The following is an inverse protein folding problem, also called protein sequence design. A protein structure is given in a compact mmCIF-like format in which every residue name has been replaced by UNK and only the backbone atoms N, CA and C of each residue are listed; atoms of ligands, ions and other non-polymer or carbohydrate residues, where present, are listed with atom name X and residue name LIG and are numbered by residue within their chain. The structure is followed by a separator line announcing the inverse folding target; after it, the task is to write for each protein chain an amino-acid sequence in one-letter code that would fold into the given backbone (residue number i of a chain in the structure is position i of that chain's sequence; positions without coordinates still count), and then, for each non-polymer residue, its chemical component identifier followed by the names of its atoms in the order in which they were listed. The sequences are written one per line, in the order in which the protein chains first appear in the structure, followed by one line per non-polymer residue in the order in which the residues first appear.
data_IF_632840781232
#
_entry.id   IF_632840781232
#
_cell.length_a   1.000
_cell.length_b   1.000
_cell.length_c   1.000
_cell.angle_alpha   90.00
_cell.angle_beta   90.00
_cell.angle_gamma   90.00
#
_symmetry.space_group_name_H-M   'P 1'
#
loop_
_entity.id
_entity.type
_entity.pdbx_description
1 polymer ?
#
# COMPACT_ATOMS: atom_id res chain seq x y z
N UNK A 1 -13.80 64.01 -19.70
CA UNK A 1 -14.64 62.73 -19.66
C UNK A 1 -14.59 61.99 -20.97
N UNK A 2 -14.35 62.18 -21.98
CA UNK A 2 -14.40 61.37 -23.12
C UNK A 2 -12.90 60.44 -23.13
N UNK A 3 -12.07 61.35 -22.82
CA UNK A 3 -10.64 60.31 -22.87
C UNK A 3 -10.30 59.49 -21.46
N UNK A 4 -11.18 59.41 -20.49
CA UNK A 4 -11.00 58.72 -19.17
C UNK A 4 -11.56 57.52 -19.37
N UNK A 5 -12.76 57.47 -20.77
CA UNK A 5 -13.33 56.29 -20.86
C UNK A 5 -12.96 55.15 -21.73
N UNK A 6 -11.27 56.22 -23.01
CA UNK A 6 -10.78 55.27 -23.80
C UNK A 6 -9.65 54.56 -22.42
N UNK A 7 -8.85 54.96 -21.64
CA UNK A 7 -8.13 54.40 -20.97
C UNK A 7 -8.94 53.68 -20.07
N UNK A 8 -9.99 53.10 -19.61
CA UNK A 8 -10.59 52.52 -19.41
C UNK A 8 -10.80 51.02 -20.28
N UNK A 9 -10.89 50.83 -21.45
CA UNK A 9 -11.12 50.77 -22.77
C UNK A 9 -10.21 49.71 -23.14
N UNK A 10 -8.83 50.69 -22.44
CA UNK A 10 -7.45 49.82 -22.97
C UNK A 10 -7.31 48.91 -21.59
N UNK A 11 -7.52 49.32 -20.47
CA UNK A 11 -6.84 48.19 -19.28
C UNK A 11 -8.15 47.38 -19.64
N UNK A 12 -8.55 47.22 -19.74
CA UNK A 12 -9.94 45.87 -20.17
C UNK A 12 -9.24 45.17 -21.41
N UNK A 13 -9.14 45.64 -22.62
CA UNK A 13 -7.90 44.75 -23.51
C UNK A 13 -6.95 44.01 -22.71
N UNK A 14 -6.29 44.50 -22.08
CA UNK A 14 -4.87 44.24 -21.04
C UNK A 14 -5.54 42.87 -20.56
N UNK A 15 -6.83 43.18 -19.93
CA UNK A 15 -6.91 42.24 -19.11
C UNK A 15 -7.53 40.60 -19.56
N UNK A 16 -7.82 41.21 -20.53
CA UNK A 16 -8.93 39.69 -21.37
C UNK A 16 -7.34 39.10 -22.15
N UNK A 17 -6.05 39.29 -22.60
CA UNK A 17 -4.93 39.05 -22.91
C UNK A 17 -4.00 38.07 -21.83
N UNK A 18 -4.55 38.31 -20.94
CA UNK A 18 -3.84 37.08 -19.85
C UNK A 18 -3.98 35.39 -19.50
N UNK A 19 -5.32 35.01 -20.43
CA UNK A 19 -5.14 33.70 -21.00
C UNK A 19 -4.22 33.32 -21.14
N UNK A 20 -3.16 32.81 -20.18
CA UNK A 20 -1.92 31.45 -20.70
C UNK A 20 -2.80 30.15 -20.86
N UNK A 21 -2.42 29.64 -22.18
CA UNK A 21 -2.74 28.53 -22.62
C UNK A 21 -2.23 27.45 -21.45
N UNK A 22 -2.61 26.88 -20.72
CA UNK A 22 -2.45 25.85 -20.06
C UNK A 22 -1.30 24.86 -20.63
N UNK A 23 0.37 24.91 -20.48
CA UNK A 23 0.76 23.70 -20.70
C UNK A 23 0.61 22.47 -20.34
N UNK A 24 1.23 21.83 -21.49
CA UNK A 24 0.84 20.51 -21.18
C UNK A 24 1.33 19.94 -19.86
N UNK A 25 2.80 20.56 -19.30
CA UNK A 25 3.03 20.20 -18.34
C UNK A 25 2.27 20.66 -16.82
N UNK A 26 1.56 21.79 -16.99
CA UNK A 26 0.77 22.31 -16.02
C UNK A 26 -0.87 21.57 -15.73
N UNK A 27 -1.58 20.48 -16.88
CA UNK A 27 -2.11 19.99 -16.82
C UNK A 27 -1.62 18.49 -16.15
N UNK A 28 -0.45 17.69 -16.63
CA UNK A 28 -0.52 17.06 -16.18
C UNK A 28 0.30 16.78 -14.65
N UNK A 29 0.49 17.79 -13.92
CA UNK A 29 0.82 18.30 -12.99
C UNK A 29 -0.30 18.34 -11.44
N UNK A 30 -1.37 18.91 -12.41
CA UNK A 30 -3.06 19.13 -12.22
C UNK A 30 -3.43 17.79 -11.63
N UNK A 31 -3.31 16.98 -12.80
CA UNK A 31 -3.67 15.11 -12.44
C UNK A 31 -3.16 14.46 -11.47
N UNK A 32 -1.90 14.76 -11.63
CA UNK A 32 -1.16 14.05 -10.42
C UNK A 32 -1.53 14.42 -9.21
N UNK A 33 -1.75 15.65 -8.78
CA UNK A 33 -1.82 16.33 -7.66
C UNK A 33 -3.68 15.76 -7.31
N UNK A 34 -4.59 16.00 -8.26
CA UNK A 34 -5.62 15.69 -8.24
C UNK A 34 -5.57 13.66 -7.59
N UNK A 35 -4.76 12.88 -8.19
CA UNK A 35 -4.91 11.56 -7.79
C UNK A 35 -4.25 11.09 -6.67
N UNK A 36 -3.19 11.78 -5.45
CA UNK A 36 -2.90 11.64 -4.81
C UNK A 36 -3.63 12.69 -3.98
N UNK A 37 -4.39 13.47 -4.16
CA UNK A 37 -5.34 14.15 -2.78
C UNK A 37 -6.23 13.23 -2.98
N UNK A 38 -6.89 12.68 -3.62
CA UNK A 38 -7.57 11.98 -3.49
C UNK A 38 -7.42 9.99 -2.44
N UNK A 39 -6.61 9.97 -2.87
CA UNK A 39 -5.46 9.56 -2.06
C UNK A 39 -5.46 8.82 -0.84
N UNK A 40 -5.50 10.48 -0.69
CA UNK A 40 -5.35 10.65 0.85
C UNK A 40 -6.40 10.85 2.00
N UNK A 41 -7.27 11.37 1.02
CA UNK A 41 -8.75 11.24 1.66
C UNK A 41 -9.59 9.66 1.84
N UNK A 42 -9.12 9.08 0.93
CA UNK A 42 -9.62 7.79 1.48
C UNK A 42 -9.13 6.83 2.27
N UNK A 43 -7.67 7.81 2.73
CA UNK A 43 -6.92 6.89 3.88
C UNK A 43 -6.04 5.77 2.89
N UNK A 44 -4.76 5.82 3.62
CA UNK A 44 -3.51 5.17 3.12
C UNK A 44 -3.25 3.91 3.09
N UNK A 45 -4.66 2.73 3.72
CA UNK A 45 -4.02 1.84 4.01
C UNK A 45 -5.89 0.50 3.16
N UNK A 46 -5.63 0.19 2.32
CA UNK A 46 -6.95 -0.57 2.43
C UNK A 46 -7.61 -1.07 3.63
N UNK A 47 -8.86 -1.57 3.83
CA UNK A 47 -9.38 -2.11 4.94
C UNK A 47 -8.56 -3.62 4.90
N UNK A 48 -8.18 -3.63 6.54
CA UNK A 48 -7.62 -4.47 7.56
C UNK A 48 -8.91 -6.10 6.69
N UNK A 49 -8.08 -6.83 6.67
CA UNK A 49 -8.69 -8.05 6.46
C UNK A 49 -8.29 -9.39 7.54
N UNK A 50 -9.45 -9.46 8.93
CA UNK A 50 -8.99 -10.80 9.59
C UNK A 50 -9.70 -11.36 9.94
N UNK A 51 -8.77 -12.59 9.87
CA UNK A 51 -9.63 -14.37 10.76
C UNK A 51 -9.03 -14.71 11.61
N UNK A 52 -9.63 -15.21 12.88
CA UNK A 52 -9.13 -15.81 13.88
C UNK A 52 -9.45 -16.89 13.96
N UNK A 53 -7.89 -17.65 14.17
CA UNK A 53 -8.40 -19.28 14.36
C UNK A 53 -7.66 -19.61 15.44
N UNK A 54 -8.18 -19.99 16.84
CA UNK A 54 -8.03 -20.24 18.39
C UNK A 54 -8.18 -18.79 19.09
N UNK A 55 -7.00 -18.38 19.24
CA UNK A 55 -6.40 -17.30 20.46
C UNK A 55 -5.68 -16.73 18.96
N UNK A 56 -5.65 -16.97 17.97
CA UNK A 56 -4.50 -15.73 16.30
C UNK A 56 -5.11 -15.45 16.03
N UNK A 57 -5.20 -13.99 16.18
CA UNK A 57 -5.89 -13.19 14.72
C UNK A 57 -4.44 -12.67 13.95
N UNK A 58 -5.35 -13.40 12.98
CA UNK A 58 -4.05 -13.12 11.28
C UNK A 58 -5.14 -11.80 10.28
N UNK A 59 -3.77 -10.56 10.56
CA UNK A 59 -4.63 -9.59 10.18
C UNK A 59 -3.81 -9.53 8.84
N UNK A 60 -4.61 -9.04 7.64
CA UNK A 60 -3.86 -8.57 6.16
C UNK A 60 -4.39 -7.29 5.85
N UNK A 61 -3.33 -6.74 5.43
CA UNK A 61 -3.99 -5.29 4.89
C UNK A 61 -2.76 -4.74 3.30
N UNK A 62 -3.43 -4.86 2.47
CA UNK A 62 -3.17 -4.30 1.27
C UNK A 62 -2.47 -2.72 1.40
N UNK A 63 -1.49 -2.23 1.13
CA UNK A 63 -0.62 -0.98 1.21
C UNK A 63 -0.47 -0.43 -0.10
N UNK A 64 -1.06 0.22 -0.42
CA UNK A 64 -0.25 1.02 -1.94
C UNK A 64 0.83 1.66 -1.84
N UNK A 65 1.49 1.69 -2.79
CA UNK A 65 3.13 1.82 -2.83
C UNK A 65 2.79 2.86 -2.82
N UNK A 66 2.10 3.95 -3.76
CA UNK A 66 2.03 5.60 -3.41
C UNK A 66 2.35 5.99 -1.81
N UNK A 67 1.41 5.42 -0.88
CA UNK A 67 1.49 5.57 0.54
C UNK A 67 3.25 5.88 1.02
N UNK A 68 4.15 4.39 0.82
CA UNK A 68 5.16 4.32 1.38
C UNK A 68 6.11 5.62 0.16
N UNK A 69 5.80 5.80 -0.68
CA UNK A 69 6.80 7.16 -1.52
C UNK A 69 6.19 8.59 -1.44
N UNK A 70 5.13 8.41 -0.93
CA UNK A 70 4.56 9.86 -0.40
C UNK A 70 5.17 9.95 0.96
N UNK A 71 5.39 9.26 1.79
CA UNK A 71 5.60 8.88 3.36
C UNK A 71 7.38 9.55 2.95
N UNK A 72 8.54 8.76 2.21
CA UNK A 72 9.75 9.15 2.04
C UNK A 72 10.06 10.75 0.94
N UNK A 73 9.37 11.02 -0.02
CA UNK A 73 9.65 11.96 -0.39
C UNK A 73 8.31 13.13 -0.66
N UNK A 74 7.83 12.89 0.61
CA UNK A 74 7.01 14.12 0.72
C UNK A 74 5.71 14.36 -0.29
N UNK A 75 5.08 15.60 -0.24
CA UNK A 75 4.18 15.74 -1.49
C UNK A 75 4.31 17.05 -2.09
N UNK A 76 5.62 17.65 -1.76
CA UNK A 76 5.63 19.08 -2.33
C UNK A 76 5.93 18.90 -4.08
N UNK A 77 6.76 18.08 -4.45
CA UNK A 77 7.25 17.25 -5.70
C UNK A 77 6.91 16.14 -6.36
N UNK A 78 5.61 16.04 -6.79
CA UNK A 78 4.84 14.74 -7.11
C UNK A 78 5.21 14.06 -8.51
N UNK A 79 6.06 14.89 -9.16
CA UNK A 79 6.49 14.49 -10.80
C UNK A 79 7.58 12.89 -10.03
N UNK A 80 8.69 12.68 -9.42
CA UNK A 80 8.88 11.79 -9.03
C UNK A 80 8.34 10.70 -8.31
N UNK A 81 7.14 11.79 -7.43
CA UNK A 81 6.80 10.32 -7.13
C UNK A 81 5.80 9.73 -8.17
N UNK A 82 5.05 10.15 -9.08
CA UNK A 82 4.49 9.60 -10.12
C UNK A 82 5.41 8.41 -11.03
N UNK A 83 6.42 8.89 -11.29
CA UNK A 83 7.64 8.27 -12.14
C UNK A 83 8.05 7.33 -11.52
N UNK A 84 8.20 7.12 -10.33
CA UNK A 84 8.56 6.21 -9.11
C UNK A 84 7.08 5.19 -9.05
N UNK A 85 6.52 5.79 -9.09
CA UNK A 85 5.07 4.69 -9.07
C UNK A 85 4.88 3.95 -10.14
N UNK A 86 5.28 4.52 -11.43
CA UNK A 86 4.59 4.35 -12.99
C UNK A 86 5.73 2.67 -12.94
N UNK A 87 7.13 3.34 -12.50
CA UNK A 87 8.37 2.00 -12.49
C UNK A 87 7.65 0.93 -11.59
N UNK A 88 6.86 0.94 -10.45
CA UNK A 88 7.05 0.10 -9.52
C UNK A 88 5.50 -0.68 -9.69
N UNK A 89 4.23 -0.11 -10.78
CA UNK A 89 2.80 -0.04 -10.12
C UNK A 89 2.67 -1.92 -10.29
N UNK A 90 3.00 -2.72 -10.58
CA UNK A 90 3.49 -3.99 -10.63
C UNK A 90 3.66 -5.06 -9.74
N UNK A 91 4.43 -3.71 -8.43
CA UNK A 91 4.58 -4.59 -7.65
C UNK A 91 3.27 -4.58 -6.22
N UNK A 92 3.55 -5.37 -5.44
CA UNK A 92 2.07 -5.14 -4.06
C UNK A 92 3.19 -5.36 -2.75
N UNK A 93 2.53 -5.08 -1.95
CA UNK A 93 3.19 -4.81 -0.93
C UNK A 93 1.84 -4.91 0.56
N UNK A 94 2.04 -6.24 1.60
CA UNK A 94 1.05 -6.40 2.16
C UNK A 94 1.48 -6.45 3.76
N UNK A 95 1.20 -5.63 4.54
CA UNK A 95 1.11 -5.45 5.53
C UNK A 95 0.35 -7.19 6.19
N UNK A 96 1.01 -7.78 7.04
CA UNK A 96 1.04 -9.48 8.13
C UNK A 96 1.10 -9.10 9.13
N UNK A 97 -0.17 -9.24 10.05
CA UNK A 97 0.14 -9.20 11.25
C UNK A 97 -0.66 -10.54 12.14
N UNK A 98 0.08 -11.14 13.08
CA UNK A 98 -0.17 -12.26 13.78
C UNK A 98 -0.51 -11.05 15.12
N UNK A 99 -1.31 -11.41 15.69
CA UNK A 99 -1.72 -11.24 17.23
C UNK A 99 -2.28 -12.11 17.97
N UNK A 100 -1.76 -12.27 19.26
CA UNK A 100 -2.61 -13.15 20.38
C UNK A 100 -3.82 -12.23 20.87
N UNK A 101 -4.93 -13.11 21.40
CA UNK A 101 -5.73 -12.17 21.78
C UNK A 101 -5.55 -11.41 24.10
N UNK A 102 -4.81 -12.75 24.45
CA UNK A 102 -3.91 -12.52 26.10
C UNK A 102 -2.78 -11.45 25.92
N UNK A 103 -2.36 -11.10 24.43
CA UNK A 103 -1.04 -10.14 24.69
C UNK A 103 0.23 -11.06 24.73
N UNK A 104 0.39 -12.52 24.62
CA UNK A 104 1.35 -13.27 24.61
C UNK A 104 2.01 -12.81 23.46
N UNK A 105 3.39 -13.42 23.89
CA UNK A 105 4.50 -13.57 22.91
C UNK A 105 4.51 -14.60 22.02
N UNK A 106 3.70 -14.49 20.91
CA UNK A 106 3.45 -15.94 19.73
C UNK A 106 4.97 -16.66 19.05
N UNK A 107 6.08 -15.98 19.91
CA UNK A 107 7.10 -16.47 18.96
C UNK A 107 7.43 -17.07 20.48
N UNK A 108 6.71 -17.76 21.60
CA UNK A 108 6.90 -18.49 22.66
C UNK A 108 7.10 -20.43 22.17
N UNK A 109 7.66 -20.59 22.37
CA UNK A 109 8.02 -22.49 22.24
C UNK A 109 6.29 -23.34 22.15
N UNK A 110 5.54 -22.67 23.11
CA UNK A 110 3.96 -22.94 23.06
C UNK A 110 3.33 -22.77 22.05
N UNK A 111 3.51 -21.96 20.90
CA UNK A 111 2.56 -21.69 19.90
C UNK A 111 3.40 -22.56 18.93
N UNK A 112 4.93 -21.91 18.98
CA UNK A 112 5.11 -22.25 17.41
C UNK A 112 5.75 -23.78 17.48
N UNK A 113 5.99 -24.12 18.69
CA UNK A 113 6.68 -25.96 19.35
C UNK A 113 8.32 -25.89 18.66
N UNK A 114 8.79 -24.68 18.62
CA UNK A 114 10.20 -24.50 18.28
C UNK A 114 11.01 -23.53 19.19
N UNK A 115 12.24 -23.49 18.65
CA UNK A 115 13.11 -22.38 20.06
C UNK A 115 12.43 -20.81 19.55
N UNK A 116 12.88 -20.15 20.62
CA UNK A 116 12.54 -18.50 20.25
C UNK A 116 13.07 -18.49 19.13
N UNK A 117 14.94 -18.60 19.50
CA UNK A 117 15.64 -18.00 18.44
C UNK A 117 15.14 -18.49 16.95
N UNK A 118 14.78 -19.95 16.90
CA UNK A 118 14.34 -20.50 15.51
C UNK A 118 13.39 -19.88 15.53
N UNK A 119 12.47 -19.45 16.05
CA UNK A 119 11.29 -18.82 15.52
C UNK A 119 11.16 -17.28 14.89
N UNK A 120 12.12 -16.69 15.59
CA UNK A 120 12.67 -15.40 15.25
C UNK A 120 13.69 -15.56 13.73
N UNK A 121 14.08 -16.64 13.90
CA UNK A 121 14.77 -17.04 12.29
C UNK A 121 13.88 -17.43 11.12
N UNK A 122 13.11 -18.04 11.45
CA UNK A 122 11.72 -18.66 10.68
C UNK A 122 11.15 -17.40 10.01
N UNK A 123 10.77 -16.33 10.80
CA UNK A 123 9.95 -15.21 10.86
C UNK A 123 10.73 -14.29 9.68
N UNK A 124 11.94 -14.42 9.62
CA UNK A 124 13.11 -13.41 9.06
C UNK A 124 13.60 -13.92 7.29
N UNK A 125 13.09 -15.06 7.30
CA UNK A 125 13.65 -16.09 6.63
C UNK A 125 13.31 -17.20 5.61
N UNK A 126 12.12 -17.92 6.48
CA UNK A 126 11.37 -18.89 6.08
C UNK A 126 10.26 -18.45 5.54
N UNK A 127 9.58 -17.80 6.36
CA UNK A 127 8.03 -17.54 6.63
C UNK A 127 7.69 -16.75 4.79
N UNK A 128 8.27 -16.07 3.60
CA UNK A 128 8.17 -16.05 2.45
C UNK A 128 7.44 -16.95 1.35
N UNK A 129 7.87 -18.42 1.64
CA UNK A 129 7.63 -19.87 1.72
C UNK A 129 6.04 -20.41 2.40
N UNK A 130 5.32 -19.44 3.19
CA UNK A 130 4.40 -19.37 4.01
C UNK A 130 3.16 -18.96 3.42
N UNK A 131 3.63 -17.84 1.88
CA UNK A 131 2.63 -16.90 1.37
C UNK A 131 3.00 -16.94 -0.57
N UNK A 132 1.76 -17.32 -0.65
CA UNK A 132 2.00 -17.07 -2.60
C UNK A 132 -0.09 -15.82 -2.31
N UNK A 133 -0.19 -14.98 -3.68
CA UNK A 133 -1.24 -14.76 -4.29
C UNK A 133 -1.47 -15.18 -5.51
N UNK A 134 -3.31 -15.60 -5.55
CA UNK A 134 -4.09 -15.93 -6.71
C UNK A 134 -4.84 -14.08 -6.97
N UNK A 135 -4.25 -13.95 -8.35
CA UNK A 135 -5.06 -13.11 -9.12
C UNK A 135 -6.22 -13.51 -9.37
N UNK A 136 -6.97 -12.33 -9.94
CA UNK A 136 -8.59 -12.65 -10.68
C UNK A 136 -8.17 -13.73 -12.20
N UNK A 137 -6.88 -13.31 -12.28
CA UNK A 137 -6.74 -14.36 -13.56
C UNK A 137 -6.29 -15.98 -13.15
N UNK A 138 -6.56 -16.19 -11.71
CA UNK A 138 -6.30 -17.71 -11.76
C UNK A 138 -4.54 -17.85 -11.84
N UNK A 139 -3.61 -16.74 -11.96
CA UNK A 139 -2.34 -16.58 -12.20
C UNK A 139 -1.82 -17.02 -10.26
N UNK A 140 -0.87 -18.09 -10.10
CA UNK A 140 -0.40 -18.27 -8.47
C UNK A 140 1.14 -17.36 -8.30
N UNK A 141 0.91 -16.23 -7.74
CA UNK A 141 2.29 -15.85 -7.37
C UNK A 141 2.87 -15.78 -6.18
N UNK A 142 4.33 -16.53 -6.23
CA UNK A 142 5.16 -16.66 -4.62
C UNK A 142 5.26 -15.02 -4.16
N UNK A 143 5.43 -15.21 -3.00
CA UNK A 143 6.16 -14.27 -2.14
C UNK A 143 7.52 -13.73 -2.73
N UNK A 144 7.89 -12.74 -3.57
CA UNK A 144 9.67 -12.48 -3.72
C UNK A 144 10.21 -11.56 -2.19
N UNK A 145 9.69 -11.74 -1.34
CA UNK A 145 10.22 -11.52 0.43
C UNK A 145 9.23 -10.93 0.72
N UNK A 146 9.99 -11.30 2.41
CA UNK A 146 9.56 -10.80 3.61
C UNK A 146 10.46 -9.71 4.37
N UNK A 147 9.70 -8.84 4.56
CA UNK A 147 10.81 -7.92 5.88
C UNK A 147 9.89 -8.15 7.30
N UNK A 148 10.57 -8.61 8.37
CA UNK A 148 9.89 -9.04 9.60
C UNK A 148 10.37 -7.59 10.60
N UNK A 149 9.10 -6.86 11.10
CA UNK A 149 9.29 -5.81 11.71
C UNK A 149 9.78 -6.02 13.38
N UNK A 150 10.90 -6.24 13.68
CA UNK A 150 11.09 -6.61 15.06
C UNK A 150 11.24 -5.51 16.09
N UNK A 151 9.78 -6.00 17.09
CA UNK A 151 9.20 -5.03 18.20
C UNK A 151 9.97 -5.43 19.31
N UNK A 152 11.25 -6.37 19.47
CA UNK A 152 11.77 -6.61 21.21
C UNK A 152 10.99 -6.30 22.05
N UNK A 153 9.57 -7.04 22.02
CA UNK A 153 8.70 -7.33 23.17
C UNK A 153 7.87 -6.03 23.25
N UNK A 154 8.34 -5.53 22.83
CA UNK A 154 7.20 -4.17 22.63
C UNK A 154 5.67 -3.80 22.71
N UNK A 155 5.95 -4.88 21.48
CA UNK A 155 3.91 -4.88 20.99
C UNK A 155 3.89 -6.56 21.03
N UNK A 156 2.52 -6.52 21.76
CA UNK A 156 1.93 -8.16 21.78
C UNK A 156 1.86 -8.94 20.18
N UNK A 157 2.21 -8.08 19.81
CA UNK A 157 1.86 -8.82 17.42
C UNK A 157 3.31 -8.58 16.72
N UNK A 158 3.28 -10.16 16.00
CA UNK A 158 4.33 -9.74 15.39
C UNK A 158 4.09 -9.60 13.82
N UNK A 159 4.48 -7.99 13.38
CA UNK A 159 4.30 -7.81 12.04
C UNK A 159 5.19 -7.83 11.13
N UNK A 160 4.93 -8.62 9.39
CA UNK A 160 5.74 -9.02 8.60
C UNK A 160 5.50 -7.99 7.10
N UNK A 161 6.31 -6.97 6.85
CA UNK A 161 5.66 -7.04 5.47
C UNK A 161 6.18 -7.91 3.75
N UNK A 162 4.85 -8.30 3.33
CA UNK A 162 5.25 -9.04 2.14
C UNK A 162 5.28 -8.46 0.82
N UNK A 163 6.07 -8.71 -0.29
CA UNK A 163 6.43 -8.31 -1.59
C UNK A 163 5.78 -9.11 -2.41
N UNK A 164 5.38 -8.96 -3.26
CA UNK A 164 4.77 -9.37 -4.76
C UNK A 164 5.22 -8.52 -5.85
N UNK A 165 5.59 -9.47 -6.61
CA UNK A 165 6.18 -8.54 -8.26
C UNK A 165 5.38 -9.22 -9.52
N UNK A 166 5.43 -8.09 -10.34
CA UNK A 166 4.69 -8.74 -11.88
C UNK A 166 2.61 -9.03 -11.78
N UNK A 167 2.56 -8.25 -10.69
CA UNK A 167 0.70 -8.12 -10.72
C UNK A 167 0.37 -6.83 -11.32
N UNK A 168 -0.49 -7.18 -12.51
CA UNK A 168 -1.11 -5.95 -12.96
C UNK A 168 -1.71 -5.34 -11.97
N UNK A 169 -1.61 -3.82 -12.10
CA UNK A 169 -2.36 -2.84 -11.34
C UNK A 169 -4.11 -2.82 -11.33
N UNK A 170 -4.44 -3.68 -12.28
CA UNK A 170 -5.97 -3.39 -12.04
C UNK A 170 -6.54 -4.76 -11.28
N UNK A 171 -5.87 -5.75 -11.39
CA UNK A 171 -5.99 -7.36 -10.86
C UNK A 171 -6.73 -7.14 -9.49
N UNK A 172 -7.69 -7.79 -8.99
CA UNK A 172 -7.57 -8.87 -7.60
C UNK A 172 -7.35 -9.55 -7.47
N UNK A 173 -6.48 -9.38 -5.92
CA UNK A 173 -5.55 -10.66 -5.65
C UNK A 173 -6.40 -11.06 -4.15
N UNK A 174 -6.01 -12.45 -4.12
CA UNK A 174 -6.57 -13.21 -3.12
C UNK A 174 -5.02 -13.68 -2.62
N UNK A 175 -4.68 -13.08 -1.07
CA UNK A 175 -3.35 -13.57 -0.51
C UNK A 175 -3.78 -14.88 0.26
N UNK A 176 -3.00 -15.80 0.23
CA UNK A 176 -2.97 -17.19 0.91
C UNK A 176 -1.91 -17.19 1.73
N UNK A 177 -1.95 -18.05 2.94
CA UNK A 177 -1.00 -18.25 3.78
C UNK A 177 -1.23 -19.44 4.36
N UNK A 178 -0.41 -20.29 3.80
CA UNK A 178 -0.17 -21.45 4.58
C UNK A 178 0.83 -21.89 5.54
N UNK A 179 0.21 -21.94 6.84
CA UNK A 179 0.29 -21.51 8.18
C UNK A 179 1.35 -22.65 9.11
N UNK A 180 2.96 -22.78 8.31
CA UNK A 180 3.90 -23.57 8.62
C UNK A 180 4.30 -23.55 10.43
N UNK A 181 4.49 -22.02 10.66
CA UNK A 181 4.98 -22.11 12.68
C UNK A 181 3.92 -22.23 12.94
N UNK A 182 2.56 -21.98 13.24
CA UNK A 182 1.72 -21.70 14.11
C UNK A 182 0.74 -23.18 14.20
N UNK A 183 0.60 -23.75 12.94
CA UNK A 183 0.03 -25.16 12.42
C UNK A 183 -1.56 -24.60 12.44
N UNK A 184 -2.47 -23.88 11.91
CA UNK A 184 -3.51 -23.21 12.13
C UNK A 184 -4.02 -23.76 10.51
N UNK A 185 -3.32 -24.13 9.50
CA UNK A 185 -3.85 -24.62 8.25
C UNK A 185 -3.66 -23.03 7.66
N UNK A 186 -4.13 -23.79 6.42
CA UNK A 186 -4.43 -22.43 5.42
C UNK A 186 -5.70 -21.25 5.49
N UNK A 187 -4.49 -20.23 5.64
CA UNK A 187 -5.65 -19.25 5.48
C UNK A 187 -6.01 -18.11 4.15
N UNK A 188 -6.96 -17.77 4.01
CA UNK A 188 -7.47 -16.90 2.80
C UNK A 188 -7.68 -15.37 3.05
N UNK A 189 -6.98 -14.19 2.17
CA UNK A 189 -7.90 -13.16 2.67
C UNK A 189 -8.04 -12.40 1.13
N UNK A 190 -9.44 -12.34 0.93
CA UNK A 190 -10.14 -11.73 -0.29
C UNK A 190 -10.11 -10.12 -0.19
N UNK A 191 -8.83 -9.63 -0.85
CA UNK A 191 -9.27 -8.03 -0.56
C UNK A 191 -10.19 -7.85 -1.90
N UNK A 192 -11.62 -7.22 -1.60
CA UNK A 192 -12.54 -6.99 -2.25
C UNK A 192 -12.91 -5.66 -2.69
N UNK A 193 -12.08 -4.96 -2.23
CA UNK A 193 -11.16 -3.60 -2.88
C UNK A 193 -10.20 -3.49 -3.63
N UNK A 194 -10.73 -3.24 -5.14
CA UNK A 194 -9.74 -2.92 -5.89
C UNK A 194 -9.22 -1.79 -5.15
N UNK A 195 -7.84 -1.16 -5.43
CA UNK A 195 -7.51 -0.11 -4.77
C UNK A 195 -8.61 1.16 -5.80
N UNK A 196 -9.14 2.10 -5.00
CA UNK A 196 -10.23 2.76 -6.03
C UNK A 196 -9.45 2.78 -7.06
N UNK A 197 -9.92 3.13 -8.33
CA UNK A 197 -9.53 2.88 -9.24
C UNK A 197 -9.26 4.65 -9.11
N UNK A 198 -7.93 5.19 -9.28
CA UNK A 198 -8.09 6.26 -9.53
C UNK A 198 -8.22 7.08 -10.95
N UNK A 199 -9.40 7.69 -11.10
CA UNK A 199 -9.66 7.87 -12.48
C UNK A 199 -8.55 8.57 -13.11
N UNK A 200 -7.95 8.01 -14.13
CA UNK A 200 -7.03 8.42 -15.16
C UNK A 200 -7.57 9.16 -15.68
#
# INVERSE_FOLDING_TARGET
MKDLNKLFCILFVFLCISCKKETKEDTRNSEIRDRYFNLEKIGWKSRAYTQKVDDIGFIATEVPIQYYLLKDLGTENLIPVDSLYEANKRERIIEFTFQQDEEKDLLEKEFTGISYTDAVKYMSFGLDKDFYVVTSKKDTIACSGVTYERNYKIAPYQKVLLFFSGIDPNEKIQLIYEDYLFRKGTLKFQFKDTYTQIAL
#
